data_IF_805065561440
#
_entry.id   IF_805065561440
#
_cell.length_a   1.000
_cell.length_b   1.000
_cell.length_c   1.000
_cell.angle_alpha   90.00
_cell.angle_beta   90.00
_cell.angle_gamma   90.00
#
_symmetry.space_group_name_H-M   'P 1'
#
loop_
_entity.id
_entity.type
_entity.pdbx_description
1 polymer ?
#
# COMPACT_ATOMS: atom_id res chain seq x y z
N UNK A 1 3.27 2.33 2.13
CA UNK A 1 4.19 1.23 1.05
C UNK A 1 4.23 1.72 -0.44
N UNK A 2 4.96 1.90 -1.66
CA UNK A 2 4.82 2.19 -2.57
C UNK A 2 5.45 1.05 -2.97
N UNK A 3 4.62 -0.17 -3.12
CA UNK A 3 4.85 -1.05 -4.24
C UNK A 3 4.56 -0.81 -5.51
N UNK A 4 5.70 -1.14 -5.81
CA UNK A 4 5.42 -0.98 -7.90
C UNK A 4 5.57 -2.46 -8.41
N UNK A 5 6.44 -3.49 -7.63
CA UNK A 5 5.91 -4.39 -7.88
C UNK A 5 6.25 -5.54 -6.82
N UNK A 6 5.30 -6.55 -6.62
CA UNK A 6 5.67 -7.66 -5.41
C UNK A 6 6.78 -8.54 -4.99
N UNK A 7 7.93 -8.39 -4.66
CA UNK A 7 8.77 -9.80 -4.62
C UNK A 7 8.99 -9.70 -2.92
N UNK A 8 9.81 -10.97 -2.69
CA UNK A 8 9.22 -11.83 -1.46
C UNK A 8 10.18 -10.61 -0.65
N UNK A 9 10.83 -9.27 -0.53
CA UNK A 9 11.57 -8.40 0.98
C UNK A 9 10.10 -7.76 1.18
N UNK A 10 8.92 -7.71 0.59
CA UNK A 10 7.84 -6.54 0.89
C UNK A 10 6.96 -7.86 1.92
N UNK A 11 6.49 -9.15 0.86
CA UNK A 11 6.25 -9.94 1.68
C UNK A 11 6.52 -9.76 3.36
N UNK A 12 7.78 -10.34 3.79
CA UNK A 12 9.03 -10.31 4.81
C UNK A 12 8.59 -9.48 6.17
N UNK A 13 8.04 -8.08 5.04
CA UNK A 13 8.16 -6.85 5.77
C UNK A 13 6.46 -6.71 6.19
N UNK A 14 5.35 -6.90 5.07
CA UNK A 14 4.31 -6.95 5.57
C UNK A 14 4.13 -7.69 6.79
N UNK A 15 4.54 -9.07 6.73
CA UNK A 15 3.99 -9.98 7.50
C UNK A 15 4.74 -9.86 9.31
N UNK A 16 5.98 -9.35 9.13
CA UNK A 16 6.45 -8.47 10.43
C UNK A 16 5.50 -7.22 11.06
N UNK A 17 4.78 -6.21 9.48
CA UNK A 17 3.71 -5.74 9.97
C UNK A 17 2.61 -5.72 10.77
N UNK A 18 2.26 -7.31 10.17
CA UNK A 18 1.38 -7.68 10.94
C UNK A 18 1.20 -7.79 12.09
N UNK A 19 2.40 -8.57 12.61
CA UNK A 19 2.87 -8.50 14.24
C UNK A 19 2.30 -7.60 15.24
N UNK A 20 2.22 -6.02 14.73
CA UNK A 20 2.45 -5.46 15.40
C UNK A 20 0.97 -4.84 16.03
N UNK A 21 -0.05 -5.40 15.45
CA UNK A 21 -1.25 -4.82 15.80
C UNK A 21 -2.12 -6.26 15.26
N UNK A 22 -3.41 -5.72 15.52
CA UNK A 22 -4.71 -6.54 15.17
C UNK A 22 -5.06 -6.77 13.73
N UNK A 23 -5.07 -5.31 12.99
CA UNK A 23 -5.49 -5.16 11.72
C UNK A 23 -4.76 -4.71 10.89
N UNK A 24 -4.07 -5.11 9.81
CA UNK A 24 -3.22 -4.86 8.53
C UNK A 24 -3.79 -4.09 7.52
N UNK A 25 -3.76 -2.78 7.53
CA UNK A 25 -4.14 -1.85 6.59
C UNK A 25 -3.27 -1.64 5.52
N UNK A 26 -3.27 -1.76 4.22
CA UNK A 26 -2.39 -1.71 3.41
C UNK A 26 -2.69 -0.48 1.96
N UNK A 27 -2.40 0.83 2.49
CA UNK A 27 -2.44 2.00 1.54
C UNK A 27 -1.98 1.58 0.30
N UNK A 28 -2.11 1.79 -0.97
CA UNK A 28 -1.57 1.89 -2.16
C UNK A 28 -1.69 3.22 -2.74
N UNK A 29 -0.60 3.93 -3.37
CA UNK A 29 -1.10 4.79 -4.64
C UNK A 29 -1.56 4.74 -5.58
N UNK A 30 -2.84 5.33 -5.84
CA UNK A 30 -3.52 5.45 -7.65
C UNK A 30 -2.05 5.07 -8.75
N UNK A 31 -2.48 5.05 -9.76
CA UNK A 31 -2.09 5.26 -10.65
C UNK A 31 -1.24 6.27 -11.57
N UNK A 32 -2.12 7.64 -11.08
CA UNK A 32 -2.50 9.06 -11.47
C UNK A 32 -1.23 9.09 -10.42
N UNK A 33 -1.30 9.02 -8.80
CA UNK A 33 -0.50 9.43 -8.06
C UNK A 33 0.82 9.27 -8.45
N UNK A 34 1.01 7.57 -8.87
CA UNK A 34 2.58 7.12 -9.01
C UNK A 34 3.07 7.75 -10.09
N UNK A 35 2.03 7.99 -11.24
CA UNK A 35 2.43 8.65 -12.53
C UNK A 35 3.03 10.19 -12.60
N UNK A 36 2.42 10.56 -11.24
CA UNK A 36 2.87 12.36 -11.19
C UNK A 36 4.03 11.89 -10.08
N UNK A 37 4.61 11.45 -9.48
CA UNK A 37 5.35 10.79 -8.42
C UNK A 37 7.18 10.51 -9.31
N UNK A 38 6.48 9.87 -10.02
CA UNK A 38 7.64 8.26 -10.84
C UNK A 38 7.69 8.42 -12.12
N UNK A 39 7.01 9.58 -13.00
CA UNK A 39 6.71 9.87 -14.24
C UNK A 39 6.09 9.16 -15.08
N UNK A 40 5.47 9.61 -16.10
CA UNK A 40 4.47 9.13 -17.02
C UNK A 40 4.37 7.45 -17.86
N UNK A 41 5.68 6.73 -17.68
CA UNK A 41 5.69 5.70 -17.68
C UNK A 41 5.52 4.74 -16.39
N UNK A 42 4.88 5.05 -15.35
CA UNK A 42 4.61 4.64 -14.09
C UNK A 42 3.40 4.37 -13.78
N UNK A 43 2.63 3.53 -13.36
CA UNK A 43 3.41 2.24 -12.72
C UNK A 43 3.20 1.61 -13.83
N UNK A 44 3.95 0.16 -14.05
CA UNK A 44 3.58 -0.86 -14.90
C UNK A 44 3.34 -2.02 -14.55
N UNK A 45 2.62 -2.11 -13.11
CA UNK A 45 1.26 -2.48 -12.77
C UNK A 45 0.23 -1.92 -12.33
N UNK A 46 -0.60 -1.74 -12.73
CA UNK A 46 -2.26 -0.75 -12.99
C UNK A 46 -2.60 -1.10 -11.29
N UNK A 47 -3.56 0.01 -10.45
CA UNK A 47 -3.76 0.13 -9.07
C UNK A 47 -4.38 -1.11 -9.08
N UNK A 48 -5.41 -1.67 -9.84
CA UNK A 48 -6.23 -2.82 -9.61
C UNK A 48 -5.36 -3.70 -9.29
N UNK A 49 -4.72 -4.21 -10.22
CA UNK A 49 -3.76 -5.66 -9.97
C UNK A 49 -2.51 -5.38 -8.94
N UNK A 50 -2.00 -4.30 -8.39
CA UNK A 50 -1.29 -4.13 -7.29
C UNK A 50 -2.32 -4.65 -5.88
N UNK A 51 -3.68 -3.90 -5.72
CA UNK A 51 -4.70 -4.35 -5.27
C UNK A 51 -4.86 -5.48 -4.80
N UNK A 52 -5.33 -6.30 -6.13
CA UNK A 52 -5.66 -7.59 -6.19
C UNK A 52 -4.72 -8.67 -5.41
N UNK A 53 -2.79 -8.23 -5.74
CA UNK A 53 -1.97 -9.02 -5.53
C UNK A 53 -1.92 -8.96 -3.79
N UNK A 54 -2.16 -7.28 -3.03
CA UNK A 54 -2.11 -7.33 -1.96
C UNK A 54 -3.00 -8.15 -1.07
N UNK A 55 -4.63 -8.20 -1.45
CA UNK A 55 -5.26 -7.93 -1.08
C UNK A 55 -5.80 -10.16 -1.16
N UNK A 56 -4.73 -10.89 -2.06
CA UNK A 56 -4.38 -11.87 -1.78
C UNK A 56 -3.47 -12.74 -0.70
N UNK A 57 -3.14 -12.09 0.42
CA UNK A 57 -2.35 -12.26 1.14
C UNK A 57 -2.99 -11.74 2.35
N UNK A 58 -3.30 -13.44 3.31
CA UNK A 58 -4.27 -13.86 4.11
C UNK A 58 -3.95 -12.77 5.38
N UNK A 59 -2.44 -11.96 5.13
CA UNK A 59 -2.53 -11.29 6.41
C UNK A 59 -2.70 -10.12 6.27
N UNK A 60 -3.28 -9.64 5.31
CA UNK A 60 -3.62 -7.95 5.18
C UNK A 60 -5.16 -8.02 5.18
N UNK A 61 -5.70 -7.43 6.15
CA UNK A 61 -7.22 -7.02 6.03
C UNK A 61 -8.08 -6.33 5.41
N UNK A 62 -7.32 -5.02 5.36
CA UNK A 62 -8.07 -3.89 4.25
C UNK A 62 -7.00 -3.57 3.33
N UNK A 63 -7.41 -3.44 2.01
CA UNK A 63 -6.40 -3.14 0.98
C UNK A 63 -7.00 -1.57 0.52
N UNK A 64 -6.67 -0.61 0.38
CA UNK A 64 -7.06 0.88 -0.27
C UNK A 64 -6.55 1.72 -1.25
N UNK A 65 -6.75 2.77 -1.78
CA UNK A 65 -6.22 3.73 -2.47
C UNK A 65 -6.02 4.83 -2.00
N UNK A 66 -5.21 5.32 -2.98
CA UNK A 66 -5.07 7.02 -2.28
C UNK A 66 -4.58 7.68 -3.63
N UNK A 67 -4.83 8.99 -3.49
CA UNK A 67 -4.55 9.74 -4.77
C UNK A 67 -3.32 10.87 -4.70
N UNK A 68 -3.16 10.83 -3.19
CA UNK A 68 -2.74 12.31 -2.82
C UNK A 68 -0.78 11.95 -2.58
N UNK A 69 -0.39 12.77 -3.07
CA UNK A 69 1.38 12.72 -3.05
C UNK A 69 1.62 12.02 -1.50
N UNK A 70 1.38 12.15 -0.69
CA UNK A 70 1.75 11.49 0.80
C UNK A 70 0.35 11.22 1.03
N UNK A 71 0.24 9.63 1.82
CA UNK A 71 -0.93 9.28 2.52
C UNK A 71 -1.38 10.27 3.87
N UNK A 72 -0.87 11.58 3.46
CA UNK A 72 -0.93 12.26 5.31
C UNK A 72 -2.70 12.30 6.03
N UNK A 73 -3.34 12.80 4.64
CA UNK A 73 -4.98 12.96 4.41
C UNK A 73 -5.92 11.65 4.77
N UNK A 74 -4.91 10.28 4.01
CA UNK A 74 -5.72 8.97 4.80
C UNK A 74 -5.51 8.39 6.46
N UNK A 75 -4.34 8.70 6.33
CA UNK A 75 -3.65 8.67 7.99
C UNK A 75 -4.78 9.40 9.04
N UNK A 76 -4.55 10.61 8.96
CA UNK A 76 -5.69 11.08 9.53
C UNK A 76 -6.95 11.02 9.53
N UNK A 77 -7.26 10.38 8.12
CA UNK A 77 -8.78 9.56 8.40
C UNK A 77 -8.99 8.49 9.13
N UNK A 78 -7.96 7.70 9.16
CA UNK A 78 -7.73 6.14 9.64
C UNK A 78 -7.51 6.15 11.19
N UNK A 79 -6.74 7.03 11.34
CA UNK A 79 -6.11 7.33 12.87
C UNK A 79 -5.38 5.65 13.31
N UNK A 80 -4.03 5.05 12.46
CA UNK A 80 -3.67 4.15 13.24
C UNK A 80 -3.15 4.25 14.06
N UNK A 81 -3.31 2.84 14.69
CA UNK A 81 -2.50 3.57 16.35
C UNK A 81 -0.72 2.94 16.16
N UNK A 82 -0.31 2.17 14.83
CA UNK A 82 1.04 2.08 14.52
C UNK A 82 1.12 2.12 13.11
N UNK A 83 1.85 3.25 12.60
CA UNK A 83 2.25 3.38 11.57
C UNK A 83 3.70 2.45 11.32
N UNK A 84 3.50 1.98 9.81
CA UNK A 84 5.03 0.82 9.73
C UNK A 84 5.16 1.65 7.97
N UNK A 85 6.64 2.47 7.85
CA UNK A 85 6.79 2.70 6.26
C UNK A 85 8.21 2.00 5.54
#
# INVERSE_FOLDING_TARGET
MVVLILFLGHIDYLEKARQLGDKLIVALNTDKSISQIKGPQRPVINEYARARHMAALQFIDIVTLFDELTPIILIEAIQPNILVK
#
